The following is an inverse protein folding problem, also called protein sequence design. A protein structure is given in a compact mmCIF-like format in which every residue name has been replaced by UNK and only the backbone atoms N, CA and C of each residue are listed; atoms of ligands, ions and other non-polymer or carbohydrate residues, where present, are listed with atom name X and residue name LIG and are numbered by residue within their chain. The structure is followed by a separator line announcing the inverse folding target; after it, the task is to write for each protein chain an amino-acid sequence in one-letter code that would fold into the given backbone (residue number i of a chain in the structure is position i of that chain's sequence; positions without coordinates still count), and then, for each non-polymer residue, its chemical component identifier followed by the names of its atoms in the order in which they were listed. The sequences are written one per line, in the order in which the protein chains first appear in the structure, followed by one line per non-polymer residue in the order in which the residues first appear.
data_IF_839520810375
#
_entry.id   IF_839520810375
#
_cell.length_a   1.000
_cell.length_b   1.000
_cell.length_c   1.000
_cell.angle_alpha   90.00
_cell.angle_beta   90.00
_cell.angle_gamma   90.00
#
_symmetry.space_group_name_H-M   'P 1'
#
loop_
_entity.id
_entity.type
_entity.pdbx_description
1 polymer ?
#
# COMPACT_ATOMS: atom_id res chain seq x y z
N UNK A 1 16.29 5.72 2.67
CA UNK A 1 16.66 5.24 3.55
C UNK A 1 17.97 5.96 4.15
N UNK A 2 18.04 5.65 6.01
CA UNK A 2 19.27 6.60 6.29
C UNK A 2 20.79 5.81 6.31
N UNK A 3 21.45 6.08 5.10
CA UNK A 3 22.60 5.41 5.23
C UNK A 3 24.35 6.03 6.09
N UNK A 4 23.92 7.33 6.67
CA UNK A 4 24.65 7.88 7.25
C UNK A 4 24.71 8.68 8.77
N UNK A 5 25.32 9.27 9.82
CA UNK A 5 25.27 10.14 10.42
C UNK A 5 24.86 11.61 10.17
N UNK A 6 23.60 11.89 10.36
CA UNK A 6 23.26 13.42 9.91
C UNK A 6 23.64 14.39 10.83
N UNK A 7 24.31 15.36 10.18
CA UNK A 7 24.59 16.82 11.12
C UNK A 7 23.62 16.93 12.30
N UNK A 8 22.02 16.78 11.57
CA UNK A 8 21.02 16.61 12.78
C UNK A 8 21.08 15.89 13.82
N UNK A 9 22.14 15.27 13.93
CA UNK A 9 21.76 14.44 15.29
C UNK A 9 22.96 14.91 16.22
N UNK A 10 23.38 16.07 16.07
CA UNK A 10 24.13 17.12 16.74
C UNK A 10 23.09 18.06 17.52
N UNK A 11 22.16 18.48 16.97
CA UNK A 11 21.04 19.41 17.65
C UNK A 11 20.11 18.61 18.65
N UNK A 12 20.35 19.52 20.01
CA UNK A 12 19.89 19.07 21.14
C UNK A 12 18.15 19.10 21.34
N UNK A 13 17.63 20.04 20.32
CA UNK A 13 16.45 20.35 19.95
C UNK A 13 15.85 19.16 19.42
N UNK A 14 16.58 18.34 18.50
CA UNK A 14 15.93 17.60 17.57
C UNK A 14 16.14 15.67 18.12
N UNK A 15 15.15 15.25 17.92
CA UNK A 15 15.13 13.81 18.64
C UNK A 15 14.19 12.87 17.88
N UNK A 16 15.39 12.08 17.33
CA UNK A 16 14.74 11.34 16.10
C UNK A 16 14.31 9.96 17.06
N UNK A 17 13.28 9.61 16.07
CA UNK A 17 12.56 9.62 15.12
C UNK A 17 10.94 10.78 14.97
N UNK A 18 11.20 11.31 16.51
CA UNK A 18 10.08 11.77 17.09
C UNK A 18 9.35 13.13 16.01
N UNK A 19 10.99 13.40 16.05
CA UNK A 19 10.96 14.46 14.76
C UNK A 19 10.79 14.59 13.23
N UNK A 20 11.10 13.69 13.03
CA UNK A 20 11.20 13.12 11.72
C UNK A 20 10.45 11.79 11.45
N UNK A 21 8.90 11.11 11.63
CA UNK A 21 8.77 10.27 11.42
C UNK A 21 8.97 10.07 10.16
N UNK A 22 8.75 8.53 10.14
CA UNK A 22 8.39 8.27 8.87
C UNK A 22 7.40 8.64 8.05
N UNK A 23 7.37 9.36 6.71
CA UNK A 23 6.11 9.80 6.22
C UNK A 23 5.38 9.00 5.58
N UNK A 24 4.10 9.49 4.90
CA UNK A 24 3.16 8.30 4.14
C UNK A 24 3.65 7.56 3.10
N UNK A 25 4.71 8.54 2.44
CA UNK A 25 5.27 8.01 1.04
C UNK A 25 6.10 7.10 1.38
N UNK A 26 7.18 6.96 1.98
CA UNK A 26 7.90 5.30 2.49
C UNK A 26 7.24 4.49 3.30
N UNK A 27 6.19 5.09 4.24
CA UNK A 27 5.41 3.72 5.03
C UNK A 27 4.67 3.39 4.77
N UNK A 28 3.28 4.00 3.89
CA UNK A 28 2.70 3.47 3.24
C UNK A 28 2.58 3.21 1.48
N UNK A 29 3.60 4.13 0.84
CA UNK A 29 3.03 3.98 -0.69
C UNK A 29 4.53 2.71 -0.77
N UNK A 30 5.29 2.84 -0.20
CA UNK A 30 6.97 2.48 -0.85
C UNK A 30 6.64 0.89 -0.69
N UNK A 31 6.55 0.92 0.96
CA UNK A 31 6.67 0.13 1.72
C UNK A 31 5.52 -0.78 2.11
N UNK A 32 4.60 -0.87 2.78
CA UNK A 32 3.39 -1.65 3.14
C UNK A 32 2.78 -2.13 1.49
N UNK A 33 2.20 -1.23 0.64
CA UNK A 33 1.67 -1.67 -0.59
C UNK A 33 1.89 -2.41 -1.20
N UNK A 34 3.57 -2.23 -1.17
CA UNK A 34 4.51 -3.46 -2.14
C UNK A 34 4.98 -5.05 -1.45
N UNK A 35 4.46 -4.68 0.30
CA UNK A 35 4.90 -5.88 0.70
C UNK A 35 3.72 -6.70 0.84
N UNK A 36 2.35 -6.26 0.70
CA UNK A 36 0.79 -7.01 0.90
C UNK A 36 1.29 -7.22 -0.88
N UNK A 37 1.36 -6.83 -2.17
CA UNK A 37 1.35 -6.74 -3.08
C UNK A 37 2.22 -8.27 -2.88
N UNK A 38 3.55 -8.07 -2.90
CA UNK A 38 4.74 -9.65 -2.63
C UNK A 38 3.91 -10.46 -1.73
N UNK A 39 2.69 -10.39 -1.20
CA UNK A 39 2.06 -11.16 -0.46
C UNK A 39 1.24 -12.51 -1.23
N UNK A 40 0.51 -11.43 -1.74
CA UNK A 40 -0.66 -11.96 -2.65
C UNK A 40 -0.36 -12.75 -3.55
N UNK A 41 1.03 -12.19 -4.42
CA UNK A 41 1.77 -13.25 -5.53
C UNK A 41 2.39 -13.89 -4.72
N UNK A 42 2.49 -14.70 -3.62
CA UNK A 42 3.25 -15.86 -2.97
C UNK A 42 4.68 -15.86 -3.26
N UNK A 43 5.30 -14.43 -3.05
CA UNK A 43 6.95 -13.75 -3.59
C UNK A 43 7.45 -13.00 -2.46
N UNK A 44 6.95 -13.17 -1.14
CA UNK A 44 7.09 -12.20 -0.02
C UNK A 44 8.14 -12.98 0.43
N UNK A 45 8.27 -13.95 0.99
CA UNK A 45 9.02 -14.87 1.70
C UNK A 45 9.85 -15.37 0.66
N UNK A 46 11.30 -16.01 0.61
CA UNK A 46 12.33 -16.18 0.05
C UNK A 46 12.10 -17.60 0.38
N UNK A 47 11.83 -18.57 1.36
CA UNK A 47 11.05 -20.10 1.57
C UNK A 47 10.03 -20.01 0.58
N UNK A 48 9.26 -20.91 -0.62
CA UNK A 48 8.56 -21.03 -1.28
C UNK A 48 7.07 -21.80 -0.42
N UNK A 49 7.60 -22.27 0.65
CA UNK A 49 6.56 -23.25 1.74
C UNK A 49 5.52 -21.99 2.24
N UNK A 50 6.16 -20.74 2.83
CA UNK A 50 5.44 -20.40 3.54
C UNK A 50 5.10 -18.97 3.17
N UNK A 51 4.52 -19.33 1.59
CA UNK A 51 3.97 -18.23 0.31
C UNK A 51 2.52 -19.44 -0.07
N UNK A 52 2.50 -20.23 1.19
CA UNK A 52 1.04 -21.07 0.41
C UNK A 52 -0.34 -20.85 1.32
N UNK A 53 -0.42 -19.66 1.49
CA UNK A 53 -1.37 -19.21 2.32
C UNK A 53 -3.15 -18.27 1.23
N UNK A 54 -4.18 -18.94 1.72
CA UNK A 54 -5.26 -18.58 1.29
C UNK A 54 -5.69 -17.26 0.45
N UNK A 55 -4.99 -16.55 0.75
CA UNK A 55 -4.61 -15.23 0.25
C UNK A 55 -3.85 -14.96 -1.09
N UNK A 56 -3.18 -15.96 -1.50
CA UNK A 56 -2.00 -16.18 -2.67
C UNK A 56 -2.94 -16.59 -3.62
N UNK A 57 -3.01 -15.57 -4.66
CA UNK A 57 -3.76 -15.22 -5.82
C UNK A 57 -2.98 -15.91 -7.12
N UNK A 58 -3.69 -16.73 -7.92
CA UNK A 58 -3.01 -17.54 -8.71
C UNK A 58 -2.84 -15.98 -9.93
N UNK A 59 -1.57 -16.89 -10.77
CA UNK A 59 -0.50 -16.33 -11.85
C UNK A 59 -2.04 -15.41 -12.87
N UNK A 60 -2.41 -16.14 -13.19
CA UNK A 60 -3.72 -15.80 -14.16
C UNK A 60 -4.39 -14.81 -13.60
N UNK A 61 -4.97 -14.77 -12.51
CA UNK A 61 -5.58 -14.01 -11.55
C UNK A 61 -4.87 -12.50 -11.63
N UNK A 62 -3.72 -12.13 -11.44
CA UNK A 62 -2.62 -11.49 -11.93
C UNK A 62 -2.47 -10.39 -13.04
N UNK A 63 -2.75 -11.52 -14.37
CA UNK A 63 -2.83 -11.20 -16.01
C UNK A 63 -3.75 -10.58 -15.86
N UNK A 64 -4.79 -10.89 -15.73
CA UNK A 64 -6.43 -10.45 -15.43
C UNK A 64 -6.02 -9.16 -15.37
N UNK A 65 -5.87 -8.80 -13.83
CA UNK A 65 -6.19 -7.32 -13.54
C UNK A 65 -5.37 -6.67 -14.01
N UNK A 66 -3.41 -7.10 -14.45
CA UNK A 66 -2.66 -6.32 -15.36
C UNK A 66 -3.34 -5.85 -16.49
N UNK A 67 -3.95 -6.65 -17.06
CA UNK A 67 -4.72 -6.21 -18.52
C UNK A 67 -6.14 -5.13 -18.20
N UNK A 68 -6.66 -5.28 -17.21
CA UNK A 68 -7.86 -4.72 -17.12
C UNK A 68 -7.17 -3.12 -16.42
N UNK A 69 -6.11 -3.15 -15.81
CA UNK A 69 -5.33 -1.56 -15.32
C UNK A 69 -5.11 -1.30 -17.04
N UNK A 70 -4.00 -1.68 -17.65
CA UNK A 70 -3.56 -1.46 -19.16
C UNK A 70 -5.17 -0.93 -20.09
N UNK A 71 -6.02 -1.48 -19.88
CA UNK A 71 -7.53 -1.02 -20.34
C UNK A 71 -8.00 0.11 -20.28
N UNK A 72 -8.01 0.32 -18.48
CA UNK A 72 -8.44 1.72 -18.63
C UNK A 72 -7.60 2.69 -18.43
N UNK A 73 -6.33 2.70 -19.18
CA UNK A 73 -5.76 3.63 -19.31
C UNK A 73 -6.12 4.65 -19.97
N UNK A 74 -7.01 4.29 -21.24
CA UNK A 74 -7.51 4.61 -22.15
C UNK A 74 -8.80 5.20 -21.93
N UNK A 75 -9.47 4.79 -20.82
CA UNK A 75 -10.74 5.83 -20.22
C UNK A 75 -10.44 6.51 -18.89
N UNK A 76 -9.50 7.18 -18.73
CA UNK A 76 -8.75 7.51 -17.70
C UNK A 76 -8.83 8.99 -17.99
N UNK A 77 -9.29 10.36 -17.72
CA UNK A 77 -8.96 11.86 -17.90
C UNK A 77 -8.04 12.05 -17.22
N UNK A 78 -7.08 12.57 -18.24
CA UNK A 78 -5.11 13.14 -18.50
C UNK A 78 -4.93 13.35 -16.90
N UNK A 79 -5.85 13.73 -16.12
CA UNK A 79 -5.36 14.55 -14.30
C UNK A 79 -6.48 13.90 -13.83
N UNK A 80 -6.35 14.06 -12.01
CA UNK A 80 -4.98 14.14 -11.67
C UNK A 80 -3.94 12.26 -11.86
N UNK A 81 -2.80 12.13 -12.72
CA UNK A 81 -2.42 11.33 -12.90
C UNK A 81 -2.22 10.70 -13.28
N UNK A 82 -0.77 9.72 -14.16
CA UNK A 82 -0.35 9.49 -15.05
C UNK A 82 -1.32 8.00 -14.82
N UNK A 83 -2.00 7.46 -15.83
CA UNK A 83 -2.63 6.14 -15.85
C UNK A 83 -1.84 4.50 -15.25
N UNK A 84 -1.79 4.16 -14.37
CA UNK A 84 -1.13 3.05 -13.44
C UNK A 84 -1.13 2.21 -14.61
N UNK A 85 0.43 1.78 -14.65
CA UNK A 85 0.99 0.78 -15.48
C UNK A 85 0.53 -0.67 -15.32
N UNK A 86 0.90 -1.70 -15.55
CA UNK A 86 0.22 -3.24 -15.45
C UNK A 86 1.47 -3.35 -14.08
N UNK A 87 0.62 -3.87 -13.26
CA UNK A 87 1.48 -4.29 -11.86
C UNK A 87 2.32 -5.48 -11.72
N UNK A 88 1.27 -6.59 -12.39
CA UNK A 88 2.17 -7.78 -12.88
C UNK A 88 4.04 -7.47 -13.19
N UNK A 89 3.69 -6.85 -14.27
CA UNK A 89 5.37 -6.38 -14.83
C UNK A 89 6.18 -5.00 -14.60
N UNK A 90 5.71 -4.38 -13.78
CA UNK A 90 6.17 -3.23 -13.32
C UNK A 90 6.55 -2.84 -11.76
N UNK A 91 6.00 -3.56 -10.71
CA UNK A 91 5.82 -3.28 -9.63
C UNK A 91 7.38 -2.88 -9.48
N UNK A 92 8.18 -3.77 -9.33
CA UNK A 92 9.71 -3.45 -8.98
C UNK A 92 10.45 -1.71 -8.85
N UNK A 93 9.37 -1.01 -10.22
CA UNK A 93 9.92 -0.20 -10.73
C UNK A 93 8.69 1.33 -10.81
N UNK A 94 7.63 0.96 -9.43
CA UNK A 94 7.23 1.99 -9.38
C UNK A 94 7.05 3.00 -8.44
N UNK A 95 6.88 3.83 -8.61
CA UNK A 95 7.08 5.40 -7.66
C UNK A 95 6.09 5.15 -6.79
N UNK A 96 6.14 6.26 -5.51
CA UNK A 96 5.26 6.39 -4.55
C UNK A 96 4.12 6.51 -4.76
N UNK A 97 4.27 7.52 -5.81
CA UNK A 97 2.48 8.12 -6.71
C UNK A 97 1.81 6.47 -6.80
N UNK A 98 2.49 5.77 -7.55
CA UNK A 98 1.93 4.78 -8.47
C UNK A 98 1.15 3.88 -7.33
N UNK A 99 2.01 3.58 -6.58
CA UNK A 99 1.70 2.93 -5.39
C UNK A 99 0.07 3.66 -4.26
N UNK A 100 0.21 4.66 -4.09
CA UNK A 100 -0.32 5.75 -3.35
C UNK A 100 -2.03 5.55 -4.79
N UNK A 101 -1.61 5.82 -6.02
CA UNK A 101 -3.03 5.04 -6.77
C UNK A 101 -3.23 3.71 -6.71
N UNK A 102 -2.58 2.90 -6.69
CA UNK A 102 -2.85 1.25 -6.26
C UNK A 102 -3.89 1.69 -5.09
N UNK A 103 -3.08 2.10 -4.07
CA UNK A 103 -3.91 1.43 -2.44
C UNK A 103 -5.47 2.48 -2.79
N UNK A 104 -5.47 3.62 -3.14
CA UNK A 104 -6.69 4.60 -2.72
C UNK A 104 -7.62 4.43 -4.26
N UNK A 105 -7.19 3.87 -5.55
CA UNK A 105 -7.98 3.60 -6.76
C UNK A 105 -7.93 2.41 -7.65
N UNK A 106 -6.90 1.64 -6.92
CA UNK A 106 -7.32 0.22 -7.92
C UNK A 106 -7.43 -1.02 -7.07
N UNK A 107 -6.74 -0.88 -5.98
CA UNK A 107 -6.57 -1.97 -5.37
C UNK A 107 -7.93 -2.73 -4.96
N UNK A 108 -8.75 -1.64 -4.25
CA UNK A 108 -10.29 -2.51 -4.14
C UNK A 108 -11.22 -3.20 -4.74
N UNK A 109 -11.58 -2.13 -6.03
CA UNK A 109 -11.68 -2.50 -7.19
C UNK A 109 -11.52 -4.21 -7.80
N UNK A 110 -10.49 -4.13 -7.79
CA UNK A 110 -9.65 -4.96 -8.37
C UNK A 110 -9.41 -6.16 -8.29
N UNK A 111 -9.46 -6.51 -6.60
CA UNK A 111 -9.39 -7.21 -5.64
C UNK A 111 -10.48 -7.95 -5.59
N UNK A 112 -11.30 -7.23 -5.51
CA UNK A 112 -13.51 -7.71 -4.85
C UNK A 112 -13.65 -9.32 -5.99
N UNK A 113 -14.42 -9.82 -5.39
CA UNK A 113 -14.33 -11.59 -5.62
C UNK A 113 -13.28 -12.07 -6.01
N UNK A 114 -12.13 -11.82 -5.91
CA UNK A 114 -10.65 -12.22 -5.93
C UNK A 114 -9.75 -12.64 -4.79
N UNK A 115 -9.83 -11.74 -4.32
CA UNK A 115 -9.37 -11.98 -2.79
C UNK A 115 -9.81 -12.30 -1.87
N UNK A 116 -9.77 -13.37 -0.79
CA UNK A 116 -10.78 -13.65 -0.05
C UNK A 116 -11.29 -12.73 0.68
N UNK A 117 -12.79 -12.80 1.41
CA UNK A 117 -13.34 -11.74 1.89
C UNK A 117 -12.65 -11.30 3.29
N UNK A 118 -12.37 -11.90 3.74
CA UNK A 118 -11.62 -11.80 4.96
C UNK A 118 -10.37 -10.72 4.77
N UNK A 119 -9.35 -11.24 4.02
CA UNK A 119 -8.51 -10.56 3.62
C UNK A 119 -8.62 -8.80 2.92
N UNK A 120 -9.63 -9.12 2.32
CA UNK A 120 -9.92 -8.36 0.91
C UNK A 120 -10.63 -7.31 2.37
N UNK A 121 -11.33 -7.47 3.46
CA UNK A 121 -12.17 -6.86 4.30
C UNK A 121 -10.75 -6.14 5.45
N UNK A 122 -9.95 -6.65 5.32
CA UNK A 122 -8.04 -6.72 6.37
C UNK A 122 -7.94 -5.51 5.36
N UNK A 123 -7.59 -5.70 4.33
CA UNK A 123 -6.97 -4.54 3.25
C UNK A 123 -7.94 -3.17 3.17
N UNK A 124 -9.23 -3.33 3.20
CA UNK A 124 -10.23 -2.39 3.11
C UNK A 124 -9.50 -1.10 4.47
N UNK A 125 -9.95 -1.18 5.57
CA UNK A 125 -9.42 -0.99 6.82
C UNK A 125 -8.26 -0.14 6.52
N UNK A 126 -6.99 -0.55 5.74
CA UNK A 126 -5.81 -0.02 5.78
C UNK A 126 -5.74 1.20 4.67
N UNK A 127 -6.77 0.65 3.26
CA UNK A 127 -7.35 1.42 2.01
C UNK A 127 -7.99 2.67 2.70
N UNK A 128 -8.83 2.87 3.86
CA UNK A 128 -9.75 3.76 3.80
C UNK A 128 -8.72 4.69 5.40
N UNK A 129 -7.93 4.46 6.23
CA UNK A 129 -7.09 5.18 6.88
C UNK A 129 -5.87 5.73 5.67
N UNK A 130 -5.43 5.32 4.82
CA UNK A 130 -4.88 5.97 3.79
C UNK A 130 -5.63 7.17 3.34
N UNK A 131 -6.40 6.93 2.67
CA UNK A 131 -7.35 7.95 2.25
C UNK A 131 -7.81 8.93 3.23
N UNK A 132 -8.22 9.09 4.37
CA UNK A 132 -8.28 9.42 5.25
C UNK A 132 -7.09 10.63 5.32
N UNK A 133 -5.80 9.92 5.42
CA UNK A 133 -4.39 10.90 5.64
C UNK A 133 -4.42 11.53 4.51
N UNK A 134 -4.94 11.51 3.53
CA UNK A 134 -5.15 12.73 2.12
C UNK A 134 -5.91 13.74 2.23
N UNK A 135 -6.69 13.72 3.02
CA UNK A 135 -7.50 14.68 3.58
C UNK A 135 -6.73 16.01 3.42
N UNK A 136 -6.35 16.90 2.90
CA UNK A 136 -6.58 18.60 3.25
C UNK A 136 -6.67 19.07 4.15
N UNK A 137 -7.41 18.78 5.08
CA UNK A 137 -7.84 19.28 6.77
C UNK A 137 -8.02 17.51 7.20
N UNK A 138 -7.14 17.24 8.50
CA UNK A 138 -7.83 16.62 9.58
C UNK A 138 -8.11 16.81 10.36
N UNK A 139 -9.14 16.24 10.84
CA UNK A 139 -10.03 17.02 12.33
C UNK A 139 -9.04 15.49 12.87
N UNK A 140 -8.93 16.19 14.95
CA UNK A 140 -8.89 15.26 15.33
C UNK A 140 -9.93 13.75 15.85
N UNK A 141 -11.13 13.73 15.12
CA UNK A 141 -11.86 12.58 14.99
C UNK A 141 -11.43 11.77 13.85
N UNK A 142 -11.03 12.16 12.54
CA UNK A 142 -9.97 11.99 11.57
C UNK A 142 -9.10 10.97 11.82
N UNK A 143 -8.44 11.71 13.09
CA UNK A 143 -6.75 11.10 13.83
C UNK A 143 -7.27 9.80 14.56
N UNK A 144 -7.98 10.30 15.00
CA UNK A 144 -8.84 8.44 16.10
C UNK A 144 -9.19 7.69 15.08
N UNK A 145 -10.15 8.02 14.38
CA UNK A 145 -10.49 6.85 12.96
C UNK A 145 -8.88 6.58 12.32
N UNK A 146 -8.09 7.29 12.06
CA UNK A 146 -7.03 6.52 10.79
C UNK A 146 -6.33 5.91 12.34
N UNK A 147 -6.51 5.95 13.42
CA UNK A 147 -5.48 5.19 14.86
C UNK A 147 -6.05 3.73 14.82
N UNK A 148 -7.53 4.19 14.68
CA UNK A 148 -8.79 2.59 14.93
C UNK A 148 -8.35 1.52 13.86
N UNK A 149 -7.86 2.21 12.52
CA UNK A 149 -8.35 1.35 11.36
C UNK A 149 -6.79 0.67 10.97
N UNK A 150 -5.48 1.61 11.58
CA UNK A 150 -4.62 1.01 11.52
C UNK A 150 -3.95 -0.32 12.37
N UNK A 151 -4.53 -0.28 13.60
CA UNK A 151 -4.65 -0.80 14.57
C UNK A 151 -5.29 -1.93 14.23
N UNK A 152 -6.66 -2.16 13.74
CA UNK A 152 -7.68 -3.10 12.99
C UNK A 152 -7.00 -3.92 11.97
N UNK A 153 -6.17 -3.15 11.17
CA UNK A 153 -5.31 -3.59 10.11
C UNK A 153 -4.39 -4.05 10.34
N UNK A 154 -3.34 -3.92 11.47
CA UNK A 154 -2.45 -5.00 11.93
C UNK A 154 -2.67 -5.74 13.21
N UNK A 155 -3.45 -5.91 13.57
CA UNK A 155 -3.91 -7.08 14.23
C UNK A 155 -4.46 -8.39 13.56
N UNK A 156 -5.11 -7.90 12.19
CA UNK A 156 -5.63 -8.75 11.15
C UNK A 156 -4.39 -9.72 10.45
N UNK A 157 -3.34 -8.70 10.23
CA UNK A 157 -2.41 -9.43 9.71
C UNK A 157 -0.67 -9.87 10.12
N UNK A 158 -0.58 -9.70 11.73
CA UNK A 158 0.39 -9.40 12.72
C UNK A 158 0.04 -11.06 13.14
N UNK A 159 -1.05 -12.12 12.98
CA UNK A 159 -1.36 -13.30 14.05
C UNK A 159 -0.10 -14.50 13.63
#
# INVERSE_FOLDING_TARGET
GINKRSILFNLTTINFPNSFTVDIMHLFYENIAKYMFEYWTGTFFSDASQNNEPYVLAKSVWSEIGNQMHSLRKDLPSNPGRPLRNILHHYRGYKAEEWAAWITMYSLPLLKGRLPSEYYNGWSLFVRAVRLCQKKVISVHDLNNINELLLKFYTHYEK
#
